data_IF_298558828606
#
_entry.id   IF_298558828606
#
_cell.length_a   1.000
_cell.length_b   1.000
_cell.length_c   1.000
_cell.angle_alpha   90.00
_cell.angle_beta   90.00
_cell.angle_gamma   90.00
#
_symmetry.space_group_name_H-M   'P 1'
#
loop_
_entity.id
_entity.type
_entity.pdbx_description
1 polymer ?
#
# COMPACT_ATOMS: atom_id res chain seq x y z
N UNK A 1 -10.82 10.92 -14.27
CA UNK A 1 -11.81 9.97 -14.57
C UNK A 1 -11.18 8.65 -14.44
N UNK A 2 -11.71 7.97 -13.51
CA UNK A 2 -11.23 6.16 -13.01
C UNK A 2 -11.66 5.60 -13.83
N UNK A 3 -11.16 4.68 -14.27
CA UNK A 3 -10.95 3.33 -14.76
C UNK A 3 -11.22 2.14 -14.13
N UNK A 4 -11.84 1.41 -13.65
CA UNK A 4 -11.39 0.47 -12.53
C UNK A 4 -11.72 -0.80 -12.99
N UNK A 5 -11.46 -1.94 -12.25
CA UNK A 5 -11.82 -3.43 -12.66
C UNK A 5 -12.22 -3.71 -11.59
N UNK A 6 -13.14 -4.89 -11.66
CA UNK A 6 -13.78 -5.80 -10.15
C UNK A 6 -12.59 -6.87 -10.37
N UNK A 7 -12.00 -7.01 -8.40
CA UNK A 7 -11.58 -8.02 -8.73
C UNK A 7 -12.00 -9.55 -8.32
N UNK A 8 -11.96 -10.86 -8.08
CA UNK A 8 -12.31 -11.97 -8.12
C UNK A 8 -13.52 -12.11 -6.34
N UNK A 9 -13.23 -10.54 -5.85
CA UNK A 9 -13.96 -11.15 -5.05
C UNK A 9 -14.90 -10.09 -4.87
N UNK A 10 -15.55 -9.18 -6.24
CA UNK A 10 -16.35 -8.63 -6.59
C UNK A 10 -16.08 -7.04 -6.07
N UNK A 11 -14.74 -6.94 -5.27
CA UNK A 11 -14.03 -5.58 -4.84
C UNK A 11 -13.74 -4.73 -6.30
N UNK A 12 -13.83 -3.22 -6.30
CA UNK A 12 -13.11 -2.32 -7.79
C UNK A 12 -11.57 -2.06 -6.87
N UNK A 13 -10.82 -1.87 -8.40
CA UNK A 13 -9.35 -1.90 -7.90
C UNK A 13 -9.31 -1.06 -9.22
N UNK A 14 -8.61 0.86 -8.83
CA UNK A 14 -8.66 1.67 -10.28
C UNK A 14 -7.34 1.22 -10.65
N UNK A 15 -7.00 1.31 -12.11
CA UNK A 15 -6.38 1.02 -12.83
C UNK A 15 -5.03 1.81 -13.25
N UNK A 16 -5.64 2.92 -12.52
CA UNK A 16 -3.92 4.01 -12.74
C UNK A 16 -3.82 4.69 -10.82
N UNK A 17 -2.86 3.89 -10.77
CA UNK A 17 -1.50 4.27 -9.17
C UNK A 17 -0.44 4.72 -9.22
N UNK A 18 -0.34 5.43 -7.59
CA UNK A 18 1.11 5.90 -8.02
C UNK A 18 1.46 4.71 -6.69
N UNK A 19 2.84 4.72 -7.40
CA UNK A 19 3.60 3.54 -6.91
C UNK A 19 4.99 3.93 -6.02
N UNK A 20 5.15 4.02 -4.77
CA UNK A 20 6.04 4.58 -3.49
C UNK A 20 7.49 4.40 -3.73
N UNK A 21 8.05 2.81 -4.47
CA UNK A 21 9.43 3.08 -4.44
C UNK A 21 10.24 3.84 -4.88
N UNK A 22 10.99 3.58 -3.85
CA UNK A 22 11.82 5.11 -3.62
C UNK A 22 11.83 6.04 -2.86
N UNK A 23 10.03 6.63 -2.67
CA UNK A 23 10.34 7.80 -1.51
C UNK A 23 10.31 7.58 -0.25
N UNK A 24 11.61 8.26 0.06
CA UNK A 24 11.86 8.23 1.86
C UNK A 24 12.38 9.00 2.34
N UNK A 25 11.83 10.06 2.12
CA UNK A 25 11.47 11.21 2.67
C UNK A 25 9.94 11.30 2.94
N UNK A 26 9.78 12.27 4.24
CA UNK A 26 8.52 12.07 4.47
C UNK A 26 7.77 12.87 4.09
N UNK A 27 8.04 14.76 3.30
CA UNK A 27 7.70 15.69 3.22
C UNK A 27 7.00 15.15 1.53
N UNK A 28 8.35 14.35 0.73
CA UNK A 28 8.09 13.95 -0.49
C UNK A 28 7.00 13.41 -0.36
N UNK A 29 7.08 12.21 0.04
CA UNK A 29 6.01 11.17 0.45
C UNK A 29 4.43 11.94 0.11
N UNK A 30 4.10 13.08 1.39
CA UNK A 30 3.19 13.46 1.48
C UNK A 30 2.97 14.33 0.57
N UNK A 31 3.57 15.28 0.03
CA UNK A 31 3.33 15.87 -1.44
C UNK A 31 3.14 15.18 -2.59
N UNK A 32 4.14 14.17 -2.94
CA UNK A 32 3.18 12.77 -4.17
C UNK A 32 1.82 12.66 -3.84
N UNK A 33 1.96 12.11 -2.62
CA UNK A 33 0.33 11.52 -2.52
C UNK A 33 -0.75 13.00 -2.59
N UNK A 34 -0.48 14.52 -2.49
CA UNK A 34 -1.26 15.33 -2.10
C UNK A 34 -1.70 15.27 -3.33
N UNK A 35 -0.56 15.65 -4.50
CA UNK A 35 -0.24 15.86 -5.80
C UNK A 35 -1.54 14.72 -6.63
N UNK A 36 -0.86 13.67 -6.55
CA UNK A 36 -1.65 12.42 -7.40
C UNK A 36 -3.03 12.22 -6.59
N UNK A 37 -3.46 12.35 -5.69
CA UNK A 37 -5.11 12.56 -5.02
C UNK A 37 -5.92 13.94 -5.95
N UNK A 38 -5.28 14.98 -5.47
CA UNK A 38 -5.67 16.42 -6.72
C UNK A 38 -6.32 15.95 -7.70
N UNK A 39 -4.81 15.39 -8.68
CA UNK A 39 -5.26 14.55 -9.97
C UNK A 39 -5.73 13.69 -10.29
N UNK A 40 -6.80 12.93 -9.42
CA UNK A 40 -7.73 12.01 -9.54
C UNK A 40 -7.26 10.64 -9.46
N UNK A 41 -5.94 10.41 -8.81
CA UNK A 41 -5.39 8.97 -8.57
C UNK A 41 -6.17 8.45 -7.16
N UNK A 42 -6.53 7.11 -7.21
CA UNK A 42 -7.12 6.65 -6.26
C UNK A 42 -6.46 4.85 -5.81
N UNK A 43 -5.47 4.99 -6.12
CA UNK A 43 -4.59 3.50 -6.11
C UNK A 43 -3.13 4.20 -5.22
N UNK A 44 -2.89 3.83 -3.94
CA UNK A 44 -1.55 4.21 -3.83
C UNK A 44 -0.85 2.41 -3.32
N UNK A 45 0.43 2.52 -4.18
CA UNK A 45 1.11 1.00 -4.24
C UNK A 45 2.53 1.43 -3.02
N UNK A 46 2.43 0.93 -2.17
CA UNK A 46 4.12 0.57 -1.28
C UNK A 46 4.53 -0.56 -0.93
N UNK A 47 5.20 -0.68 0.23
CA UNK A 47 5.67 -2.34 0.49
C UNK A 47 6.69 -2.49 1.72
N UNK A 48 6.49 -3.17 2.78
CA UNK A 48 7.06 -2.85 3.92
C UNK A 48 8.48 -3.33 3.66
N UNK A 49 8.58 -3.67 2.34
CA UNK A 49 10.41 -3.49 2.35
C UNK A 49 10.97 -1.97 1.93
N UNK A 50 10.00 -1.23 1.37
CA UNK A 50 10.18 0.22 0.91
C UNK A 50 10.42 1.09 2.12
N UNK A 51 10.01 0.83 3.42
CA UNK A 51 10.59 1.26 4.59
C UNK A 51 9.80 2.50 4.62
N UNK A 52 8.86 3.10 3.77
CA UNK A 52 8.06 4.22 4.15
C UNK A 52 6.53 4.27 4.63
N UNK A 53 6.15 3.05 5.00
CA UNK A 53 4.89 2.91 5.24
C UNK A 53 4.66 3.90 6.42
N UNK A 54 5.00 4.49 7.11
CA UNK A 54 4.73 5.47 8.53
C UNK A 54 4.36 7.05 7.47
N UNK A 55 5.38 7.24 6.40
CA UNK A 55 5.03 8.39 5.40
C UNK A 55 3.96 8.40 4.69
N UNK A 56 3.84 7.26 4.23
CA UNK A 56 2.93 6.70 3.09
C UNK A 56 1.19 7.14 4.15
N UNK A 57 1.33 6.50 5.66
CA UNK A 57 0.14 6.85 6.27
C UNK A 57 -0.30 8.20 6.70
N UNK A 58 1.23 8.80 6.52
CA UNK A 58 0.58 10.46 7.03
C UNK A 58 -0.05 11.40 5.75
N UNK A 59 0.68 11.04 4.65
CA UNK A 59 -0.04 11.46 2.97
C UNK A 59 -1.17 11.12 3.58
N UNK A 60 -1.84 9.96 3.40
CA UNK A 60 -3.05 9.36 3.60
C UNK A 60 -3.86 10.29 4.55
N UNK A 61 -3.30 10.79 5.55
CA UNK A 61 -4.23 10.76 6.53
C UNK A 61 -4.57 12.64 5.93
N UNK A 62 -3.56 13.06 5.64
CA UNK A 62 -3.55 14.37 5.08
C UNK A 62 -4.19 14.73 3.88
N UNK A 63 -4.16 13.84 2.66
CA UNK A 63 -4.66 14.21 1.39
C UNK A 63 -6.09 14.68 1.05
N UNK A 64 -7.16 14.46 2.29
CA UNK A 64 -8.31 15.37 2.04
C UNK A 64 -9.46 14.19 1.57
N UNK A 65 -9.14 13.16 1.32
CA UNK A 65 -9.94 12.15 0.62
C UNK A 65 -10.45 10.96 1.91
N UNK A 66 -11.69 10.66 1.83
CA UNK A 66 -11.47 9.57 2.70
C UNK A 66 -11.07 8.06 2.70
N UNK A 67 -10.53 7.51 3.64
CA UNK A 67 -10.47 6.09 2.78
C UNK A 67 -10.95 5.25 2.63
N UNK A 68 -12.38 5.11 2.72
CA UNK A 68 -13.12 4.08 1.97
C UNK A 68 -13.06 4.93 0.37
N UNK A 69 -12.28 5.70 -0.12
CA UNK A 69 -12.19 6.07 -1.50
C UNK A 69 -10.94 6.31 -2.04
N UNK A 70 -9.96 5.48 -1.15
CA UNK A 70 -8.25 4.97 -1.85
C UNK A 70 -8.16 3.68 -1.90
N UNK A 71 -7.70 3.25 -2.53
CA UNK A 71 -7.06 1.80 -2.49
C UNK A 71 -5.89 1.70 -2.32
N UNK A 72 -5.56 1.30 -1.10
CA UNK A 72 -4.23 0.98 -0.76
C UNK A 72 -3.69 -0.51 -1.12
N UNK A 73 -2.59 -0.34 -1.41
CA UNK A 73 -1.65 -2.20 -1.23
C UNK A 73 -0.35 -2.07 -0.81
N UNK A 74 -0.27 -3.02 0.12
CA UNK A 74 1.41 -3.33 0.60
C UNK A 74 1.46 -4.49 0.11
N UNK A 75 2.65 -4.97 0.53
CA UNK A 75 3.09 -6.10 0.21
C UNK A 75 4.07 -6.47 1.44
N UNK A 76 4.11 -8.09 1.57
CA UNK A 76 4.51 -8.84 2.87
C UNK A 76 6.23 -9.08 2.31
N UNK A 77 7.40 -9.04 2.82
CA UNK A 77 8.72 -8.58 2.66
C UNK A 77 8.62 -10.21 2.99
N UNK A 78 9.58 -10.62 1.78
CA UNK A 78 10.33 -11.97 1.99
C UNK A 78 10.85 -12.73 3.79
N UNK A 79 11.86 -12.32 4.42
CA UNK A 79 11.82 -12.45 5.65
C UNK A 79 10.72 -12.77 6.88
N UNK A 80 9.32 -12.26 6.49
CA UNK A 80 8.15 -12.88 7.69
C UNK A 80 7.55 -13.74 6.61
N UNK A 81 7.38 -13.78 5.19
CA UNK A 81 7.25 -15.10 4.85
C UNK A 81 8.11 -16.37 5.22
N UNK A 82 9.57 -16.29 5.35
CA UNK A 82 10.54 -17.20 5.49
C UNK A 82 9.72 -18.04 6.95
N UNK A 83 9.20 -16.94 7.79
CA UNK A 83 9.55 -16.93 9.12
C UNK A 83 7.58 -17.34 9.03
N UNK A 84 7.21 -17.75 8.44
CA UNK A 84 5.50 -17.98 8.81
C UNK A 84 4.87 -16.64 9.62
N UNK A 85 5.32 -15.53 9.98
CA UNK A 85 4.68 -14.85 10.36
C UNK A 85 4.02 -13.69 9.55
N UNK A 86 2.79 -14.36 8.28
CA UNK A 86 2.42 -13.37 7.84
C UNK A 86 0.87 -12.41 8.47
N UNK A 87 0.38 -12.71 9.58
CA UNK A 87 -0.19 -12.00 10.14
C UNK A 87 0.28 -10.86 11.18
N UNK A 88 1.10 -11.42 11.52
CA UNK A 88 2.32 -10.20 12.41
C UNK A 88 2.64 -9.43 11.07
N UNK A 89 3.51 -9.75 9.99
CA UNK A 89 3.57 -8.63 9.37
C UNK A 89 2.56 -7.60 8.62
N UNK A 90 1.26 -8.66 8.33
CA UNK A 90 0.01 -7.38 8.30
C UNK A 90 0.03 -6.62 9.08
N UNK A 91 -0.11 -6.75 10.35
CA UNK A 91 -0.70 -6.09 11.60
C UNK A 91 0.51 -4.64 11.39
N UNK A 92 2.04 -5.38 11.45
CA UNK A 92 2.76 -4.52 11.53
C UNK A 92 2.94 -3.34 10.71
N UNK A 93 2.35 -3.70 9.38
CA UNK A 93 1.92 -2.90 7.83
C UNK A 93 0.78 -2.12 8.75
N UNK A 94 -0.60 -2.34 9.05
CA UNK A 94 -1.07 -1.69 9.32
C UNK A 94 -1.03 -0.89 10.35
N UNK A 95 -0.02 -0.85 11.70
CA UNK A 95 0.45 -0.14 12.70
C UNK A 95 1.37 1.06 11.76
N UNK A 96 2.05 0.82 11.01
CA UNK A 96 2.97 1.82 10.30
C UNK A 96 2.30 2.49 9.67
N UNK A 97 1.20 2.01 8.56
CA UNK A 97 0.21 2.73 7.87
C UNK A 97 -0.62 3.98 8.41
N UNK A 98 -0.92 3.49 9.79
CA UNK A 98 -2.55 3.61 10.69
C UNK A 98 -3.38 3.64 9.92
N UNK A 99 -3.77 2.32 9.56
CA UNK A 99 -5.19 1.73 8.73
C UNK A 99 -5.51 0.88 9.48
N UNK A 100 -7.14 0.86 9.20
CA UNK A 100 -7.52 -0.77 10.02
C UNK A 100 -7.93 -1.42 8.80
N UNK A 101 -7.73 -1.08 7.78
CA UNK A 101 -7.67 -1.89 6.56
C UNK A 101 -6.88 -1.81 5.06
N UNK A 102 -6.33 -2.83 4.97
CA UNK A 102 -5.81 -2.93 3.50
C UNK A 102 -6.75 -3.12 2.68
N UNK A 103 -6.58 -2.94 1.35
CA UNK A 103 -7.39 -3.35 0.22
C UNK A 103 -6.95 -4.08 -0.74
N UNK A 104 -5.72 -3.87 -0.92
CA UNK A 104 -4.69 -5.51 -1.48
C UNK A 104 -3.30 -5.72 -0.74
N UNK A 105 -3.39 -7.02 -0.33
CA UNK A 105 -2.06 -7.45 0.14
C UNK A 105 -1.29 -8.66 -0.72
N UNK A 106 0.09 -8.19 -1.05
CA UNK A 106 0.40 -8.82 -1.59
C UNK A 106 2.14 -9.86 -1.39
N UNK A 107 2.32 -10.97 -1.78
CA UNK A 107 3.56 -11.52 -2.04
C UNK A 107 4.26 -10.69 -2.60
N UNK A 108 5.46 -10.14 -2.12
CA UNK A 108 6.65 -9.16 -2.96
C UNK A 108 6.97 -9.86 -4.09
N UNK A 109 7.93 -10.97 -3.14
CA UNK A 109 8.81 -12.28 -4.16
C UNK A 109 8.32 -13.29 -3.89
N UNK A 110 7.68 -14.32 -4.98
CA UNK A 110 7.66 -15.76 -5.03
C UNK A 110 9.34 -16.00 -4.64
N UNK A 111 9.36 -16.68 -3.50
CA UNK A 111 11.02 -17.37 -3.09
C UNK A 111 10.69 -19.14 -3.18
N UNK A 112 10.36 -19.31 -4.28
CA UNK A 112 9.86 -20.95 -3.70
C UNK A 112 11.03 -22.02 -2.61
N UNK A 113 12.22 -21.54 -3.44
CA UNK A 113 13.48 -21.87 -2.81
C UNK A 113 13.75 -22.89 -1.11
N UNK A 114 12.58 -21.11 -0.68
CA UNK A 114 13.12 -20.91 0.97
C UNK A 114 11.69 -22.02 1.65
N UNK A 115 10.74 -22.40 0.94
CA UNK A 115 9.49 -22.82 1.19
C UNK A 115 8.89 -24.50 1.08
N UNK A 116 9.94 -24.83 0.61
CA UNK A 116 9.86 -26.52 0.00
C UNK A 116 10.78 -26.97 0.78
#
# INVERSE_FOLDING_TARGET
MTTSVFLNNDRTMPLLGLGLYKTTDAVEAEDAIAAAVQNGYRLLDTASAYKNEEFVGCGIAKCGVPRKDIFITTKIWNNAQRLGDVEGAFQRSLDRLGLDYIDLYLIHWPVPGCFL
#
